data_IF_926921475531
#
_entry.id   IF_926921475531
#
_cell.length_a   1.000
_cell.length_b   1.000
_cell.length_c   1.000
_cell.angle_alpha   90.00
_cell.angle_beta   90.00
_cell.angle_gamma   90.00
#
_symmetry.space_group_name_H-M   'P 1'
#
loop_
_entity.id
_entity.type
_entity.pdbx_description
1 polymer ?
#
# COMPACT_ATOMS: atom_id res chain seq x y z
N UNK A 1 -2.95 9.08 -10.46
CA UNK A 1 -3.97 8.77 -9.33
C UNK A 1 -3.72 8.22 -8.34
N UNK A 2 -4.56 7.89 -6.80
CA UNK A 2 -4.63 7.13 -5.88
C UNK A 2 -5.45 6.19 -6.46
N UNK A 3 -5.31 4.92 -6.77
CA UNK A 3 -5.90 3.63 -7.32
C UNK A 3 -7.05 3.67 -6.15
N UNK A 4 -7.13 3.63 -4.61
CA UNK A 4 -7.61 3.46 -3.72
C UNK A 4 -9.40 4.31 -3.68
N UNK A 5 -9.04 5.95 -4.00
CA UNK A 5 -10.10 6.53 -4.10
C UNK A 5 -10.79 6.82 -5.63
N UNK A 6 -10.27 6.52 -6.32
CA UNK A 6 -10.26 6.27 -8.02
C UNK A 6 -11.57 5.51 -8.44
N UNK A 7 -11.35 3.98 -7.92
CA UNK A 7 -11.84 3.09 -7.89
C UNK A 7 -12.84 2.73 -7.29
N UNK A 8 -12.86 2.56 -6.06
CA UNK A 8 -13.45 1.93 -4.60
C UNK A 8 -15.29 2.60 -5.05
N UNK A 9 -15.24 4.33 -5.13
CA UNK A 9 -16.19 4.55 -5.13
C UNK A 9 -17.02 3.73 -6.07
N UNK A 10 -16.57 2.99 -7.36
CA UNK A 10 -17.73 2.69 -7.96
C UNK A 10 -17.88 1.36 -7.38
N UNK A 11 -16.55 0.68 -6.51
CA UNK A 11 -17.16 -0.87 -5.58
C UNK A 11 -18.18 -0.50 -4.54
N UNK A 12 -18.31 0.66 -3.85
CA UNK A 12 -18.76 0.75 -2.82
C UNK A 12 -20.52 0.99 -3.39
N UNK A 13 -20.25 2.00 -4.51
CA UNK A 13 -21.42 1.82 -5.19
C UNK A 13 -22.48 0.93 -5.59
N UNK A 14 -21.86 -0.16 -5.93
CA UNK A 14 -21.75 -1.13 -6.38
C UNK A 14 -22.32 -2.10 -5.16
N UNK A 15 -21.94 -2.08 -4.34
CA UNK A 15 -22.57 -2.96 -3.32
C UNK A 15 -23.66 -2.15 -2.10
N UNK A 16 -23.89 -1.00 -2.22
CA UNK A 16 -24.96 -0.55 -1.57
C UNK A 16 -26.14 -0.61 -2.57
N UNK A 17 -25.85 -0.51 -3.67
CA UNK A 17 -26.68 -0.42 -4.58
C UNK A 17 -27.46 -2.27 -4.52
N UNK A 18 -27.06 -2.90 -4.43
CA UNK A 18 -27.34 -4.41 -3.70
C UNK A 18 -27.54 -4.55 -2.71
N UNK A 19 -27.40 -3.64 -1.40
CA UNK A 19 -27.97 -3.75 -0.62
C UNK A 19 -29.55 -3.21 -0.70
N UNK A 20 -29.58 -1.94 -1.41
CA UNK A 20 -30.63 -1.19 -1.72
C UNK A 20 -31.29 -2.09 -2.65
N UNK A 21 -31.75 -3.21 -2.67
CA UNK A 21 -32.17 -3.35 -4.15
C UNK A 21 -32.62 -2.82 -5.40
N UNK A 22 -31.31 -2.00 -5.65
CA UNK A 22 -31.45 -1.29 -6.94
C UNK A 22 -31.79 -2.17 -8.57
N UNK A 23 -32.80 -1.71 -9.07
CA UNK A 23 -32.70 -2.49 -10.55
C UNK A 23 -31.59 -2.25 -11.54
N UNK A 24 -31.15 -2.84 -12.69
CA UNK A 24 -30.20 -2.65 -13.12
C UNK A 24 -29.91 -1.42 -14.12
N UNK A 25 -30.94 -0.58 -14.11
CA UNK A 25 -30.65 0.91 -14.66
C UNK A 25 -30.69 1.98 -13.94
N UNK A 26 -31.32 1.64 -12.13
CA UNK A 26 -31.07 2.30 -11.50
C UNK A 26 -29.20 2.16 -10.71
N UNK A 27 -28.66 1.13 -10.96
CA UNK A 27 -27.40 0.90 -10.65
C UNK A 27 -26.47 1.33 -11.68
N UNK A 28 -26.75 1.34 -12.86
CA UNK A 28 -26.25 2.36 -13.75
C UNK A 28 -25.84 3.52 -13.50
N UNK A 29 -27.21 3.79 -13.37
CA UNK A 29 -27.03 5.71 -13.10
C UNK A 29 -26.05 5.89 -11.77
N UNK A 30 -26.30 4.88 -11.14
CA UNK A 30 -25.52 5.15 -9.64
C UNK A 30 -23.67 5.05 -9.85
N UNK A 31 -23.55 3.70 -10.64
CA UNK A 31 -22.03 3.72 -11.19
C UNK A 31 -21.74 5.49 -11.93
N UNK A 32 -22.54 5.57 -12.88
CA UNK A 32 -22.46 7.18 -13.51
C UNK A 32 -22.42 8.42 -12.67
N UNK A 33 -23.28 8.36 -11.93
CA UNK A 33 -22.88 9.16 -10.73
C UNK A 33 -21.85 9.14 -9.64
N UNK A 34 -21.04 7.77 -9.68
CA UNK A 34 -20.10 7.63 -8.86
C UNK A 34 -18.37 7.80 -9.41
N UNK A 35 -18.91 7.72 -10.68
CA UNK A 35 -17.77 7.90 -11.92
C UNK A 35 -17.10 9.70 -12.29
N UNK A 36 -18.37 10.34 -11.51
CA UNK A 36 -17.73 11.76 -11.69
C UNK A 36 -17.81 12.11 -10.39
N UNK A 37 -17.86 11.61 -9.05
CA UNK A 37 -17.19 11.67 -8.01
C UNK A 37 -15.67 11.45 -7.56
N UNK A 38 -14.79 11.23 -8.27
CA UNK A 38 -13.56 10.58 -8.57
C UNK A 38 -12.55 11.93 -8.00
N UNK A 39 -11.36 11.39 -6.88
CA UNK A 39 -10.60 12.33 -6.38
C UNK A 39 -9.56 11.24 -5.76
N UNK A 40 -8.67 11.93 -5.65
CA UNK A 40 -7.32 10.92 -4.82
C UNK A 40 -6.32 11.32 -5.72
N UNK A 41 -5.32 12.02 -4.98
CA UNK A 41 -3.86 12.46 -5.54
C UNK A 41 -3.14 11.60 -4.98
N UNK A 42 -2.05 11.11 -5.59
CA UNK A 42 -0.73 10.62 -4.35
C UNK A 42 0.49 11.45 -3.85
N UNK A 43 0.04 12.43 -4.29
CA UNK A 43 0.95 13.76 -3.49
C UNK A 43 0.36 13.57 -2.05
N UNK A 44 -0.69 13.34 -1.60
CA UNK A 44 -1.33 12.99 -0.18
C UNK A 44 -0.61 11.76 0.77
N UNK A 45 0.40 11.38 -0.08
CA UNK A 45 0.94 10.07 1.10
C UNK A 45 1.65 10.95 2.17
N UNK A 46 1.47 10.28 3.40
CA UNK A 46 2.30 10.34 4.19
C UNK A 46 1.65 11.62 5.26
N UNK A 47 0.31 12.03 4.42
CA UNK A 47 -0.55 12.83 5.17
C UNK A 47 -1.95 12.20 5.73
N UNK A 48 -2.75 12.47 6.60
CA UNK A 48 -4.19 12.31 7.01
C UNK A 48 -4.91 12.31 5.69
N UNK A 49 -4.46 13.16 4.88
CA UNK A 49 -5.15 12.85 3.59
C UNK A 49 -5.70 11.52 2.53
N UNK A 50 -4.39 10.68 3.12
CA UNK A 50 -4.78 9.81 2.44
C UNK A 50 -6.04 8.65 2.91
N UNK A 51 -5.87 8.51 4.17
CA UNK A 51 -6.94 8.37 4.83
C UNK A 51 -8.28 8.64 4.43
N UNK A 52 -8.53 10.17 4.36
CA UNK A 52 -9.99 10.89 4.12
C UNK A 52 -10.32 10.43 2.46
N UNK A 53 -9.28 10.31 1.59
CA UNK A 53 -9.98 9.42 0.81
C UNK A 53 -10.12 8.38 0.49
N UNK A 54 -10.31 7.38 1.70
CA UNK A 54 -10.42 5.84 1.65
C UNK A 54 -11.98 6.16 2.03
N UNK A 55 -12.36 7.48 3.14
CA UNK A 55 -13.56 7.53 3.56
C UNK A 55 -14.45 8.48 2.78
N UNK A 56 -13.94 9.46 2.22
CA UNK A 56 -14.53 9.72 1.24
C UNK A 56 -15.10 9.18 -0.33
N UNK A 57 -14.57 8.23 -0.22
CA UNK A 57 -14.74 7.35 -1.86
C UNK A 57 -15.74 6.46 -1.22
N UNK A 58 -15.60 5.78 0.09
CA UNK A 58 -17.29 5.29 0.42
C UNK A 58 -18.17 6.23 0.37
N UNK A 59 -18.01 7.43 1.00
CA UNK A 59 -19.28 8.09 1.13
C UNK A 59 -19.59 8.57 -0.13
N UNK A 60 -18.91 8.95 -1.31
CA UNK A 60 -19.66 9.21 -2.35
C UNK A 60 -20.38 8.13 -3.11
N UNK A 61 -19.56 6.28 -3.26
CA UNK A 61 -20.51 5.57 -3.46
C UNK A 61 -21.74 5.31 -2.93
N UNK A 62 -22.17 5.78 -1.18
CA UNK A 62 -23.26 5.72 -0.64
C UNK A 62 -23.99 6.75 -1.25
N UNK A 63 -23.43 8.12 -1.42
CA UNK A 63 -24.20 9.10 -1.58
C UNK A 63 -25.13 8.66 -3.17
N UNK A 64 -23.91 8.26 -4.86
CA UNK A 64 -24.63 7.78 -5.66
C UNK A 64 -25.75 6.70 -5.95
N UNK A 65 -25.61 5.65 -5.03
CA UNK A 65 -26.61 4.63 -5.09
C UNK A 65 -28.04 5.55 -4.17
N UNK A 66 -27.74 6.25 -3.31
CA UNK A 66 -29.20 6.71 -2.17
C UNK A 66 -29.69 7.84 -3.59
N UNK A 67 -28.98 8.67 -4.20
CA UNK A 67 -29.36 9.58 -5.50
C UNK A 67 -30.08 8.18 -6.49
N UNK A 68 -29.87 7.34 -7.11
CA UNK A 68 -30.01 6.82 -8.25
C UNK A 68 -31.45 6.22 -7.63
N UNK A 69 -31.91 5.87 -6.42
CA UNK A 69 -32.16 5.53 -5.42
C UNK A 69 -33.97 6.17 -5.77
N UNK A 70 -33.37 7.54 -5.26
CA UNK A 70 -34.34 8.72 -5.64
C UNK A 70 -34.82 8.96 -7.06
N UNK A 71 -34.50 8.33 -7.96
CA UNK A 71 -34.51 9.08 -9.68
C UNK A 71 -33.59 9.89 -9.93
N UNK A 72 -32.29 9.78 -9.06
CA UNK A 72 -31.10 10.79 -10.06
C UNK A 72 -30.99 10.02 -11.54
N UNK A 73 -30.68 10.32 -12.59
CA UNK A 73 -29.75 10.06 -13.76
C UNK A 73 -28.83 10.13 -13.92
N UNK A 74 -27.90 9.60 -15.07
CA UNK A 74 -26.55 9.65 -15.19
C UNK A 74 -26.25 8.89 -15.89
N UNK A 75 -25.24 8.99 -16.63
CA UNK A 75 -24.50 8.49 -18.52
C UNK A 75 -24.50 6.94 -18.12
N UNK A 76 -25.15 6.13 -19.20
CA UNK A 76 -25.44 4.70 -19.23
C UNK A 76 -23.58 3.90 -19.30
N UNK A 77 -22.95 4.71 -20.19
CA UNK A 77 -21.72 4.54 -20.11
C UNK A 77 -20.79 5.10 -19.93
N UNK A 78 -21.22 5.55 -18.39
CA UNK A 78 -19.84 5.97 -17.73
C UNK A 78 -18.41 6.24 -17.31
N UNK A 79 -18.21 4.82 -17.49
CA UNK A 79 -17.09 3.83 -17.56
C UNK A 79 -16.24 3.98 -18.58
N UNK A 80 -16.83 3.76 -19.98
CA UNK A 80 -16.15 3.26 -20.94
C UNK A 80 -16.95 4.10 -22.07
N UNK A 81 -17.42 5.40 -22.77
CA UNK A 81 -17.87 6.16 -23.22
C UNK A 81 -15.93 6.87 -23.67
N UNK A 82 -16.48 7.57 -24.83
CA UNK A 82 -15.07 8.32 -25.05
C UNK A 82 -14.42 9.35 -24.32
N UNK A 83 -15.54 9.78 -23.31
CA UNK A 83 -15.18 11.48 -22.08
C UNK A 83 -15.33 10.54 -21.19
N UNK A 84 -15.64 9.33 -21.08
CA UNK A 84 -15.78 8.40 -19.88
C UNK A 84 -14.89 8.18 -18.80
N UNK A 85 -15.26 7.57 -17.50
CA UNK A 85 -13.79 7.06 -16.15
C UNK A 85 -12.47 6.56 -16.77
N UNK A 86 -13.06 5.22 -17.78
CA UNK A 86 -11.69 4.66 -17.90
C UNK A 86 -10.76 6.04 -18.90
N UNK A 87 -11.42 6.96 -19.74
CA UNK A 87 -10.32 7.58 -20.66
C UNK A 87 -9.89 8.81 -20.05
N UNK A 88 -10.52 9.57 -18.85
CA UNK A 88 -10.52 10.57 -18.00
C UNK A 88 -9.33 10.66 -16.76
N UNK A 89 -9.78 9.43 -15.90
CA UNK A 89 -9.12 8.71 -14.58
C UNK A 89 -7.97 7.73 -14.60
N UNK A 90 -8.21 6.37 -15.67
CA UNK A 90 -7.55 5.02 -15.95
C UNK A 90 -6.05 6.19 -16.07
N UNK A 91 -4.77 5.50 -15.89
CA UNK A 91 -3.60 5.40 -16.24
C UNK A 91 -2.80 3.90 -16.54
N UNK A 92 -2.96 3.13 -17.53
CA UNK A 92 -2.14 2.20 -17.58
C UNK A 92 -1.05 1.55 -16.68
N UNK A 93 -1.25 0.79 -15.60
CA UNK A 93 -0.56 0.44 -14.98
C UNK A 93 -0.76 -1.04 -13.95
N UNK A 94 0.13 -1.43 -13.84
CA UNK A 94 -0.42 -3.16 -13.46
C UNK A 94 -0.58 -2.58 -11.59
N UNK A 95 -1.32 -3.60 -10.98
CA UNK A 95 -1.91 -3.24 -9.48
C UNK A 95 -0.40 -4.18 -8.68
N UNK A 96 -0.68 -3.52 -7.99
CA UNK A 96 0.90 -4.61 -6.81
C UNK A 96 0.19 -4.62 -4.88
N UNK A 97 0.39 -6.04 -4.49
CA UNK A 97 0.48 -5.82 -2.71
C UNK A 97 2.03 -5.24 -2.12
N UNK A 98 2.01 -4.62 -1.22
CA UNK A 98 3.24 -4.36 -0.38
C UNK A 98 3.49 -4.98 0.45
N UNK A 99 5.03 -5.79 0.40
CA UNK A 99 5.47 -7.11 1.58
C UNK A 99 6.45 -6.59 2.42
N UNK A 100 6.04 -7.19 3.88
CA UNK A 100 6.20 -6.89 5.33
C UNK A 100 7.54 -7.88 5.78
N UNK A 101 7.18 -9.11 4.88
CA UNK A 101 7.95 -10.39 5.66
C UNK A 101 9.31 -10.47 5.04
N UNK A 102 9.76 -9.41 4.40
CA UNK A 102 11.20 -9.54 3.96
C UNK A 102 12.47 -9.19 5.41
N UNK A 103 11.76 -8.81 6.21
CA UNK A 103 12.63 -8.07 6.92
C UNK A 103 12.62 -9.05 8.39
N UNK A 104 11.67 -9.70 9.06
CA UNK A 104 11.42 -10.18 10.04
C UNK A 104 11.98 -11.89 10.13
N UNK A 105 12.35 -12.16 9.29
CA UNK A 105 13.02 -13.30 8.85
C UNK A 105 14.81 -13.48 8.16
N UNK A 106 15.16 -12.77 8.25
CA UNK A 106 16.61 -12.75 7.95
C UNK A 106 17.29 -12.55 9.67
N UNK A 107 16.91 -14.12 10.00
CA UNK A 107 17.82 -14.43 11.05
C UNK A 107 19.28 -14.35 11.09
N UNK A 108 19.94 -13.08 11.89
CA UNK A 108 21.62 -13.20 12.08
C UNK A 108 21.82 -13.81 13.23
N UNK A 109 21.49 -15.15 12.85
CA UNK A 109 22.41 -16.36 14.42
C UNK A 109 22.67 -16.08 14.95
N UNK A 110 22.90 -15.53 16.40
CA UNK A 110 24.17 -15.28 17.10
C UNK A 110 24.94 -13.87 17.66
N UNK A 111 23.99 -12.96 15.90
CA UNK A 111 24.56 -11.82 15.84
C UNK A 111 23.59 -10.57 17.01
N UNK A 112 24.28 -9.47 17.07
CA UNK A 112 23.07 -8.10 17.78
C UNK A 112 22.89 -7.85 16.26
N UNK A 113 21.64 -7.01 15.80
CA UNK A 113 21.90 -5.81 15.18
C UNK A 113 22.52 -4.64 15.72
N UNK A 114 23.12 -4.19 16.59
CA UNK A 114 24.04 -3.70 16.89
C UNK A 114 24.95 -3.53 16.09
N UNK A 115 25.69 -4.65 15.30
CA UNK A 115 27.24 -5.11 14.63
C UNK A 115 26.57 -4.78 12.74
N UNK A 116 25.06 -4.35 12.80
CA UNK A 116 25.02 -4.28 11.27
C UNK A 116 25.98 -2.78 10.75
N UNK A 117 26.59 -2.90 9.56
CA UNK A 117 27.29 -2.37 8.89
C UNK A 117 26.58 -1.52 7.88
N UNK A 118 26.13 -2.71 7.19
CA UNK A 118 25.41 -1.83 5.98
C UNK A 118 23.99 -2.84 5.59
N UNK A 119 22.91 -2.84 5.10
CA UNK A 119 21.88 -3.14 4.14
C UNK A 119 21.31 -3.15 3.07
N UNK A 120 21.20 -3.91 2.31
CA UNK A 120 21.19 -3.71 0.94
C UNK A 120 19.88 -4.23 0.39
N UNK A 121 18.75 -3.31 0.49
CA UNK A 121 17.37 -3.92 -0.26
C UNK A 121 17.54 -4.14 -1.88
N UNK A 122 17.03 -5.50 -2.81
CA UNK A 122 16.74 -5.08 -3.88
C UNK A 122 15.05 -5.27 -3.70
N UNK A 123 14.18 -4.44 -4.84
CA UNK A 123 12.99 -4.63 -4.63
C UNK A 123 12.11 -4.01 -5.96
N UNK A 124 11.26 -4.46 -6.28
CA UNK A 124 10.40 -4.25 -7.85
C UNK A 124 10.24 -2.32 -7.30
N UNK A 125 10.63 -2.04 -7.93
CA UNK A 125 9.78 -0.47 -8.43
C UNK A 125 8.94 0.16 -7.76
N UNK A 126 7.67 -0.83 -8.11
CA UNK A 126 6.54 -0.45 -7.15
C UNK A 126 7.12 -0.35 -5.63
N UNK A 127 7.50 -0.98 -5.04
CA UNK A 127 7.90 -0.74 -3.56
C UNK A 127 8.24 0.95 -3.34
N UNK A 128 9.30 0.90 -3.96
CA UNK A 128 10.17 2.32 -3.30
C UNK A 128 9.23 3.77 -4.28
N UNK A 129 8.24 3.56 -5.17
CA UNK A 129 7.24 4.56 -5.31
C UNK A 129 6.56 4.81 -4.41
N UNK A 130 5.75 3.75 -3.80
CA UNK A 130 4.53 4.57 -2.68
C UNK A 130 5.44 4.20 -1.28
N UNK A 131 6.05 3.49 -1.16
CA UNK A 131 7.22 3.32 0.45
C UNK A 131 8.96 3.61 0.23
N UNK A 132 8.83 4.60 -0.71
CA UNK A 132 10.33 5.26 -0.78
C UNK A 132 10.98 6.54 0.12
N UNK A 133 10.41 6.49 1.35
CA UNK A 133 10.90 7.37 2.04
C UNK A 133 11.63 7.13 3.45
N UNK A 134 12.97 7.95 3.22
CA UNK A 134 13.73 7.45 3.49
C UNK A 134 13.80 8.03 5.13
N UNK A 135 13.51 9.42 5.49
CA UNK A 135 13.32 9.76 6.78
C UNK A 135 12.09 10.12 7.22
N UNK A 136 11.39 9.01 7.91
CA UNK A 136 9.72 9.71 8.01
C UNK A 136 10.00 10.16 9.72
N UNK A 137 9.23 11.48 9.80
CA UNK A 137 9.43 11.90 10.78
C UNK A 137 8.70 11.63 12.27
N UNK A 138 7.24 11.11 11.48
CA UNK A 138 6.82 10.52 12.33
C UNK A 138 5.67 8.97 11.82
N UNK A 139 4.67 8.33 13.04
CA UNK A 139 4.28 7.35 12.68
C UNK A 139 3.67 7.30 11.29
N UNK A 140 3.03 8.01 10.64
CA UNK A 140 2.37 7.80 9.46
C UNK A 140 2.85 7.94 8.13
N UNK A 141 4.38 8.65 8.68
CA UNK A 141 5.22 8.99 7.16
C UNK A 141 6.37 7.69 7.37
N UNK A 142 5.94 7.24 8.59
CA UNK A 142 6.85 5.68 8.54
C UNK A 142 6.02 4.40 8.03
N UNK A 143 4.54 4.42 7.95
CA UNK A 143 3.63 3.55 6.94
C UNK A 143 4.42 3.48 5.61
N UNK A 144 4.92 4.74 5.15
CA UNK A 144 5.23 4.88 3.70
C UNK A 144 7.20 4.53 3.62
N UNK A 145 7.33 3.78 4.58
CA UNK A 145 8.56 3.60 5.01
C UNK A 145 9.35 2.14 4.92
N UNK A 146 9.97 1.72 3.51
CA UNK A 146 10.31 0.81 3.63
C UNK A 146 12.06 0.43 4.31
N UNK A 147 12.51 1.42 4.61
CA UNK A 147 13.32 1.61 5.47
C UNK A 147 12.97 1.77 6.69
N UNK A 148 12.23 2.02 7.39
CA UNK A 148 11.49 2.23 8.90
C UNK A 148 10.72 0.63 8.75
N UNK A 149 10.35 -0.30 8.04
CA UNK A 149 9.94 -1.41 8.11
C UNK A 149 10.98 -2.42 8.59
N UNK A 150 12.00 -1.95 7.97
CA UNK A 150 13.17 -2.98 7.98
C UNK A 150 13.83 -3.05 9.35
N UNK A 151 14.44 -1.28 9.55
CA UNK A 151 15.23 -1.26 10.77
C UNK A 151 14.07 -1.85 11.58
N UNK A 152 12.85 -1.42 11.96
CA UNK A 152 12.20 -2.25 12.94
C UNK A 152 12.05 -4.34 12.95
N UNK A 153 12.05 -4.92 11.80
CA UNK A 153 12.18 -6.05 11.53
C UNK A 153 13.66 -6.88 12.35
N UNK A 154 14.83 -6.12 11.70
CA UNK A 154 15.87 -6.17 12.10
C UNK A 154 15.80 -6.19 13.20
N UNK A 155 15.48 -5.04 14.13
CA UNK A 155 16.31 -4.83 15.55
C UNK A 155 15.09 -5.12 16.54
N UNK A 156 13.95 -5.21 16.09
CA UNK A 156 12.76 -5.78 16.72
C UNK A 156 12.47 -7.43 17.00
N UNK A 157 12.55 -7.72 15.37
CA UNK A 157 12.56 -8.77 15.36
C UNK A 157 11.12 -9.35 15.32
N UNK A 158 10.35 -7.94 15.00
CA UNK A 158 9.08 -7.91 14.79
C UNK A 158 8.19 -6.87 13.64
N UNK A 159 7.41 -6.64 13.33
CA UNK A 159 6.68 -5.24 12.47
C UNK A 159 5.45 -5.46 12.98
N UNK A 160 4.72 -4.52 13.79
CA UNK A 160 3.86 -4.23 14.33
C UNK A 160 2.99 -2.98 14.22
N UNK A 161 1.48 -2.87 14.57
CA UNK A 161 1.05 -1.52 14.31
C UNK A 161 1.43 -0.72 15.39
N UNK A 162 1.82 -1.00 16.89
CA UNK A 162 2.97 -0.23 17.50
C UNK A 162 4.44 0.43 17.16
N UNK A 163 4.88 -0.47 16.49
CA UNK A 163 5.94 0.24 15.99
C UNK A 163 6.37 0.85 14.72
N UNK A 164 5.15 1.45 14.56
CA UNK A 164 4.76 2.56 14.01
C UNK A 164 4.35 4.11 14.57
N UNK A 165 4.56 3.98 15.90
CA UNK A 165 4.52 4.64 17.27
C UNK A 165 5.17 6.03 16.63
N UNK A 166 5.18 7.19 17.23
CA UNK A 166 6.38 8.29 16.93
C UNK A 166 7.75 7.93 17.48
N UNK A 167 7.57 7.79 19.34
CA UNK A 167 8.33 7.60 20.10
C UNK A 167 9.27 6.00 19.49
N UNK A 168 8.80 5.42 19.11
CA UNK A 168 9.44 4.04 17.76
C UNK A 168 10.41 4.66 16.44
N UNK A 169 9.43 5.59 15.96
CA UNK A 169 10.16 6.09 14.73
C UNK A 169 11.26 7.23 14.80
N UNK A 170 10.98 7.51 16.06
CA UNK A 170 12.00 8.86 16.68
C UNK A 170 13.00 7.97 17.14
N UNK A 171 13.06 6.63 17.60
CA UNK A 171 14.19 5.95 18.14
C UNK A 171 15.13 6.08 17.53
N UNK A 172 16.62 6.39 18.45
CA UNK A 172 18.47 6.46 17.71
C UNK A 172 18.51 4.99 17.35
N UNK A 173 18.57 4.08 18.03
CA UNK A 173 18.57 2.42 17.32
C UNK A 173 18.03 2.54 16.25
N UNK A 174 16.45 2.40 15.92
CA UNK A 174 15.41 2.10 14.35
C UNK A 174 16.81 3.43 13.40
N UNK A 175 16.47 4.82 13.98
CA UNK A 175 17.24 5.04 12.85
C UNK A 175 18.61 4.99 12.35
N UNK A 176 19.04 4.89 13.18
CA UNK A 176 20.79 4.35 12.80
C UNK A 176 20.43 3.04 11.77
N UNK A 177 19.69 1.97 12.19
CA UNK A 177 19.31 0.82 10.87
C UNK A 177 19.09 1.59 9.78
N UNK A 178 17.79 2.49 9.84
CA UNK A 178 17.53 2.91 8.87
C UNK A 178 18.86 3.12 7.86
N UNK A 179 19.52 4.60 8.56
CA UNK A 179 20.32 5.63 7.84
C UNK A 179 21.24 4.16 6.94
N UNK A 180 22.14 3.36 7.58
CA UNK A 180 22.22 2.12 7.14
C UNK A 180 21.83 1.22 5.63
N UNK A 181 20.45 1.57 5.73
CA UNK A 181 19.47 0.85 4.51
C UNK A 181 19.89 1.83 3.67
N UNK A 182 19.88 0.62 2.41
CA UNK A 182 19.55 1.48 1.03
C UNK A 182 18.87 0.37 0.13
N UNK A 183 18.05 0.76 -0.83
CA UNK A 183 16.95 0.09 -1.68
C UNK A 183 17.11 0.25 -3.01
N UNK A 184 17.38 -0.69 -3.57
CA UNK A 184 17.79 -0.50 -5.18
C UNK A 184 16.42 -1.32 -5.63
N UNK A 185 16.19 -0.21 -6.81
CA UNK A 185 15.25 -0.79 -7.65
C UNK A 185 15.64 -1.81 -8.39
N UNK A 186 14.88 -2.98 -8.74
CA UNK A 186 15.27 -4.34 -9.52
C UNK A 186 14.06 -4.62 -10.11
N UNK A 187 14.04 -4.76 -11.50
CA UNK A 187 12.62 -5.00 -12.69
C UNK A 187 13.02 -6.61 -12.64
N UNK A 188 13.88 -7.23 -12.69
CA UNK A 188 14.15 -8.89 -12.60
C UNK A 188 13.27 -9.26 -11.50
N UNK A 189 13.23 -8.81 -10.57
CA UNK A 189 12.46 -9.81 -9.54
C UNK A 189 10.58 -9.42 -9.97
N UNK A 190 9.90 -10.24 -9.57
CA UNK A 190 8.08 -9.87 -9.42
C UNK A 190 8.11 -8.90 -8.23
N UNK A 191 6.87 -8.03 -8.74
CA UNK A 191 6.55 -6.86 -7.74
C UNK A 191 6.42 -7.50 -6.09
N UNK A 192 5.69 -8.74 -5.83
CA UNK A 192 5.85 -8.89 -4.45
C UNK A 192 6.79 -10.00 -4.01
N UNK A 193 8.07 -10.48 -4.60
CA UNK A 193 9.65 -10.72 -4.32
C UNK A 193 10.36 -9.65 -3.89
N UNK A 194 11.40 -10.21 -2.86
CA UNK A 194 12.43 -9.10 -2.67
C UNK A 194 13.76 -10.09 -2.12
N UNK A 195 14.80 -9.29 -2.38
CA UNK A 195 16.29 -9.48 -1.89
C UNK A 195 16.50 -8.51 -0.58
N UNK A 196 17.29 -9.15 0.21
CA UNK A 196 17.93 -8.13 1.46
C UNK A 196 18.97 -9.08 1.87
N UNK A 197 20.56 -8.10 1.68
CA UNK A 197 21.59 -8.15 2.05
C UNK A 197 21.89 -7.47 3.25
N UNK A 198 22.21 -8.34 4.76
CA UNK A 198 23.10 -7.29 5.79
C UNK A 198 24.66 -7.62 6.27
N UNK A 199 24.85 -6.69 5.97
CA UNK A 199 26.82 -6.78 5.90
C UNK A 199 26.96 -6.28 7.36
N UNK A 200 27.40 -7.21 8.36
CA UNK A 200 28.45 -7.15 9.88
C UNK A 200 29.61 -6.38 9.58
N UNK A 201 30.05 -5.97 10.93
CA UNK A 201 31.20 -5.13 11.05
C UNK A 201 32.35 -5.90 11.14
N UNK A 202 32.11 -7.18 11.46
CA UNK A 202 33.35 -8.64 11.22
C UNK A 202 33.39 -8.98 10.10
N UNK A 203 32.85 -8.23 9.06
CA UNK A 203 32.57 -8.60 7.67
C UNK A 203 31.77 -10.27 7.56
N UNK A 204 30.60 -10.56 7.90
CA UNK A 204 30.11 -11.82 7.81
C UNK A 204 28.80 -11.11 7.12
N UNK A 205 28.19 -11.79 6.50
CA UNK A 205 27.06 -11.40 5.55
C UNK A 205 26.04 -11.96 5.07
N UNK A 206 24.85 -11.71 5.54
CA UNK A 206 23.31 -12.85 5.30
C UNK A 206 23.02 -12.34 4.32
N UNK A 207 22.26 -12.77 3.20
CA UNK A 207 21.37 -12.77 2.49
C UNK A 207 20.27 -13.59 2.68
N UNK A 208 18.85 -13.16 2.40
CA UNK A 208 17.78 -13.50 2.21
C UNK A 208 17.11 -12.97 0.86
N UNK A 209 16.53 -14.07 0.42
CA UNK A 209 15.16 -13.97 -0.64
C UNK A 209 13.85 -14.34 -0.60
N UNK A 210 12.98 -13.76 -0.60
CA UNK A 210 11.75 -13.60 -0.45
C UNK A 210 11.16 -13.98 -2.02
N UNK A 211 10.80 -15.42 -2.16
CA UNK A 211 10.24 -15.02 -3.47
C UNK A 211 8.78 -14.67 -3.83
N UNK A 212 7.78 -15.01 -2.85
CA UNK A 212 6.44 -14.62 -2.85
C UNK A 212 6.17 -13.69 -1.10
N UNK A 213 5.36 -12.73 -1.17
CA UNK A 213 5.00 -11.92 -0.01
C UNK A 213 3.96 -13.13 0.64
N UNK A 214 3.75 -12.66 2.15
CA UNK A 214 2.68 -13.22 2.83
C UNK A 214 1.61 -12.46 2.79
N UNK A 215 0.49 -13.23 2.33
CA UNK A 215 -0.97 -12.58 1.69
C UNK A 215 -0.68 -12.48 0.17
N UNK A 216 0.29 -12.44 -0.35
CA UNK A 216 -0.05 -12.65 -1.88
C UNK A 216 -1.25 -14.00 -2.66
N UNK A 217 -1.36 -13.96 -3.83
CA UNK A 217 -2.08 -15.13 -4.41
C UNK A 217 -1.70 -16.10 -3.99
N UNK A 218 -0.06 -16.11 -4.31
CA UNK A 218 0.73 -17.41 -4.16
C UNK A 218 1.37 -17.69 -3.09
N UNK A 219 1.39 -16.89 -1.74
CA UNK A 219 1.39 -17.26 -0.35
C UNK A 219 0.22 -16.79 0.51
N UNK A 220 -0.55 -16.86 0.28
CA UNK A 220 -2.00 -16.71 1.00
C UNK A 220 -2.03 -17.00 2.31
N UNK A 221 -2.79 -15.58 3.09
CA UNK A 221 -2.38 -16.01 4.73
C UNK A 221 -3.55 -17.23 4.61
N UNK A 222 -2.94 -17.89 6.29
CA UNK A 222 -3.85 -19.22 6.68
C UNK A 222 -5.16 -18.23 7.47
N UNK A 223 -6.01 -19.60 7.79
CA UNK A 223 -7.10 -19.25 8.51
C UNK A 223 -6.64 -18.21 9.92
N UNK A 224 -5.59 -19.59 10.64
CA UNK A 224 -4.83 -18.91 11.88
C UNK A 224 -4.26 -17.66 12.09
N UNK A 225 -3.98 -17.19 10.82
CA UNK A 225 -3.08 -16.23 10.72
C UNK A 225 -3.91 -14.36 10.24
N UNK A 226 -5.51 -15.12 9.71
CA UNK A 226 -6.64 -14.07 9.50
C UNK A 226 -7.07 -13.41 10.92
#
# INVERSE_FOLDING_TARGET
MHITSTVRSIGATVAVSKILGLSPTKTTHAIGLAATQVTGLREMFGSYCKSFHVGRSAQNGLLAAVMAEGGYTSSQGALEAKRGWATVAGTNKPDVLQNLDLWLALAMEGHSPAQIESVAAQVHLLVLEPAGKKTPKDGLEAKFSVYHSGACGLLLGRVTSSDYEDNIVLEPAVIAIRDRTTAKIDTSIAADSARVTVALEDGEVFTKYVEHAVGSCADPLSDAKL
#
